data_IF_425022732172
#
_entry.id   IF_425022732172
#
_cell.length_a   1.000
_cell.length_b   1.000
_cell.length_c   1.000
_cell.angle_alpha   90.00
_cell.angle_beta   90.00
_cell.angle_gamma   90.00
#
_symmetry.space_group_name_H-M   'P 1'
#
loop_
_entity.id
_entity.type
_entity.pdbx_description
1 polymer ?
#
# COMPACT_ATOMS: atom_id res chain seq x y z
N UNK A 1 -9.37 11.66 -7.77
CA UNK A 1 -9.32 10.15 -8.38
C UNK A 1 -10.37 10.34 -9.42
N UNK A 2 -10.04 10.83 -10.22
CA UNK A 2 -11.22 11.87 -10.78
C UNK A 2 -10.87 11.81 -12.91
N UNK A 3 -9.76 10.99 -12.82
CA UNK A 3 -9.27 11.20 -14.30
C UNK A 3 -9.71 9.34 -14.70
N UNK A 4 -10.01 9.27 -15.76
CA UNK A 4 -10.63 8.15 -16.27
C UNK A 4 -8.65 7.15 -16.35
N UNK A 5 -8.74 6.13 -16.05
CA UNK A 5 -7.48 5.12 -16.07
C UNK A 5 -6.58 5.43 -17.08
N UNK A 6 -6.99 5.55 -18.68
CA UNK A 6 -6.15 5.53 -19.59
C UNK A 6 -5.28 6.76 -19.70
N UNK A 7 -5.71 7.88 -18.53
CA UNK A 7 -4.98 8.84 -18.26
C UNK A 7 -3.96 8.65 -17.58
N UNK A 8 -3.78 7.75 -16.61
CA UNK A 8 -3.58 7.40 -15.57
C UNK A 8 -2.21 6.63 -15.25
N UNK A 9 -2.54 5.10 -16.01
CA UNK A 9 -2.23 3.80 -16.01
C UNK A 9 -0.91 3.74 -16.40
N UNK A 10 -0.31 4.77 -17.30
CA UNK A 10 1.03 4.31 -17.70
C UNK A 10 2.07 4.94 -16.69
N UNK A 11 1.51 5.82 -15.79
CA UNK A 11 2.02 6.96 -14.45
C UNK A 11 2.13 5.91 -13.26
N UNK A 12 0.94 5.00 -13.23
CA UNK A 12 0.80 3.90 -12.46
C UNK A 12 1.61 2.79 -12.68
N UNK A 13 2.07 2.35 -14.23
CA UNK A 13 2.69 1.43 -14.18
C UNK A 13 4.07 1.91 -14.14
N UNK A 14 4.53 3.13 -14.27
CA UNK A 14 5.88 3.62 -13.96
C UNK A 14 6.08 3.32 -12.77
N UNK A 15 5.03 4.18 -12.01
CA UNK A 15 5.33 3.99 -9.92
C UNK A 15 5.56 2.70 -9.33
N UNK A 16 4.70 1.24 -10.18
CA UNK A 16 5.19 0.07 -9.72
C UNK A 16 6.49 -0.22 -10.48
N UNK A 17 6.64 -0.13 -11.30
CA UNK A 17 8.17 -0.72 -11.74
C UNK A 17 9.48 -0.30 -11.20
N UNK A 18 9.40 1.16 -10.85
CA UNK A 18 10.20 1.81 -9.82
C UNK A 18 10.10 1.61 -8.26
N UNK A 19 8.90 1.00 -7.44
CA UNK A 19 8.89 0.72 -6.45
C UNK A 19 9.11 -0.88 -6.25
N UNK A 20 10.71 -1.00 -5.56
CA UNK A 20 11.05 -2.30 -5.31
C UNK A 20 9.75 -3.03 -4.68
N UNK A 21 9.86 -4.78 -4.93
CA UNK A 21 8.52 -5.41 -4.32
C UNK A 21 7.33 -4.44 -4.09
N UNK A 22 6.70 -3.96 -4.98
CA UNK A 22 5.33 -3.64 -5.27
C UNK A 22 4.83 -4.68 -6.05
N UNK A 23 3.47 -5.22 -6.15
CA UNK A 23 3.06 -5.99 -7.17
C UNK A 23 1.81 -5.56 -7.62
N UNK A 24 1.20 -4.50 -7.26
CA UNK A 24 0.36 -3.93 -8.32
C UNK A 24 -0.33 -2.53 -7.08
N UNK A 25 -0.34 -1.34 -7.64
CA UNK A 25 -1.14 -0.40 -6.99
C UNK A 25 -2.79 -0.66 -7.64
N UNK A 26 -3.83 -0.16 -7.37
CA UNK A 26 -5.27 -0.30 -7.40
C UNK A 26 -5.71 1.18 -7.17
N UNK A 27 -6.26 1.90 -7.78
CA UNK A 27 -7.39 3.22 -7.39
C UNK A 27 -8.48 2.73 -7.39
N UNK A 28 -9.11 2.95 -5.94
CA UNK A 28 -10.45 2.69 -5.64
C UNK A 28 -11.08 3.90 -5.85
N UNK A 29 -12.44 3.93 -6.22
CA UNK A 29 -13.33 4.64 -6.12
C UNK A 29 -14.74 4.97 -5.96
N UNK A 30 -15.14 4.93 -4.24
CA UNK A 30 -16.43 4.43 -3.69
C UNK A 30 -17.00 2.64 -3.66
N UNK A 31 -15.45 2.33 -3.42
CA UNK A 31 -15.17 0.74 -2.78
C UNK A 31 -15.04 0.00 -4.47
N UNK A 32 -14.90 0.49 -5.80
CA UNK A 32 -14.49 -0.51 -6.61
C UNK A 32 -12.87 0.50 -7.12
N UNK A 33 -12.71 -1.04 -7.46
CA UNK A 33 -11.10 -0.98 -8.11
C UNK A 33 -11.31 -0.31 -9.37
N UNK A 34 -11.07 0.86 -9.78
CA UNK A 34 -11.13 1.10 -11.71
C UNK A 34 -9.68 1.13 -12.13
N UNK A 35 -9.02 1.38 -11.45
CA UNK A 35 -7.60 1.28 -12.73
C UNK A 35 -6.13 0.53 -11.79
N UNK A 36 -5.52 -0.38 -12.38
CA UNK A 36 -4.65 -1.44 -12.17
C UNK A 36 -3.30 -0.98 -12.65
N UNK A 37 -1.96 -0.80 -11.75
CA UNK A 37 -0.72 -1.23 -12.41
C UNK A 37 -0.02 -2.15 -13.01
N UNK A 38 -1.31 -3.50 -12.66
CA UNK A 38 -0.67 -4.42 -13.51
C UNK A 38 -1.55 -5.30 -14.69
N UNK A 39 -3.03 -4.50 -14.77
CA UNK A 39 -3.90 -5.09 -15.63
C UNK A 39 -4.73 -3.68 -16.40
N UNK A 40 -4.33 -2.42 -15.95
CA UNK A 40 -5.03 -1.78 -16.74
C UNK A 40 -6.90 -1.45 -15.83
N UNK A 41 -7.25 -0.83 -16.71
CA UNK A 41 -8.83 -0.47 -16.34
C UNK A 41 -9.74 -1.39 -16.08
N UNK A 42 -10.30 -1.15 -14.43
CA UNK A 42 -11.26 -2.64 -14.11
C UNK A 42 -12.88 -1.89 -13.57
N UNK A 43 -13.57 -2.46 -13.23
CA UNK A 43 -14.32 -2.61 -12.60
C UNK A 43 -15.14 -3.73 -11.60
N UNK A 44 -14.41 -3.62 -10.26
CA UNK A 44 -14.60 -4.45 -9.51
C UNK A 44 -14.14 -3.70 -8.24
N UNK A 45 -15.54 -4.35 -7.58
CA UNK A 45 -15.18 -4.16 -6.08
C UNK A 45 -13.84 -4.81 -5.12
N UNK A 46 -13.28 -3.48 -4.46
CA UNK A 46 -12.28 -4.18 -4.23
C UNK A 46 -12.26 -5.35 -2.74
N UNK A 47 -13.43 -5.24 -2.20
CA UNK A 47 -13.86 -6.37 -1.41
C UNK A 47 -14.00 -8.10 -2.03
N UNK A 48 -14.05 -7.75 -3.26
CA UNK A 48 -14.05 -8.93 -4.31
C UNK A 48 -12.38 -9.63 -4.52
N UNK A 49 -11.69 -8.48 -4.34
CA UNK A 49 -10.56 -8.89 -4.73
C UNK A 49 -9.28 -8.97 -3.50
N UNK A 50 -10.08 -7.77 -2.49
CA UNK A 50 -9.39 -8.16 -0.86
C UNK A 50 -10.51 -8.62 0.10
N UNK A 51 -10.68 -9.36 0.33
CA UNK A 51 -11.99 -9.10 1.60
C UNK A 51 -11.21 -9.05 2.82
N UNK A 52 -10.37 -9.03 3.07
CA UNK A 52 -9.33 -9.51 4.26
C UNK A 52 -9.13 -7.98 4.87
N UNK A 53 -9.07 -6.75 3.93
CA UNK A 53 -8.94 -4.86 4.27
C UNK A 53 -10.28 -4.40 4.16
N UNK A 54 -9.89 -3.66 5.42
CA UNK A 54 -11.43 -2.59 5.86
C UNK A 54 -11.12 -1.50 5.02
N UNK A 55 -11.59 -1.01 4.10
CA UNK A 55 -11.27 0.46 3.35
C UNK A 55 -12.17 1.54 4.37
N UNK A 56 -12.81 1.28 5.56
CA UNK A 56 -13.75 2.19 5.75
C UNK A 56 -12.91 2.81 6.94
N UNK A 57 -11.81 2.46 7.02
CA UNK A 57 -10.55 2.99 7.75
C UNK A 57 -9.78 3.93 6.88
N UNK A 58 -9.05 4.87 7.50
CA UNK A 58 -8.16 5.79 6.77
C UNK A 58 -6.94 4.84 6.11
N UNK A 59 -6.13 3.94 7.08
CA UNK A 59 -5.41 2.77 6.85
C UNK A 59 -5.42 2.01 7.15
N UNK A 60 -5.35 0.81 6.62
CA UNK A 60 -5.68 -0.65 6.96
C UNK A 60 -4.64 -1.45 6.06
N UNK A 61 -3.94 -2.68 6.98
CA UNK A 61 -2.80 -3.89 6.61
C UNK A 61 -3.14 -5.12 6.97
N UNK A 62 -2.46 -5.77 6.27
CA UNK A 62 -3.32 -7.43 6.05
C UNK A 62 -2.19 -8.21 5.28
N UNK A 63 -2.00 -9.42 6.21
CA UNK A 63 -1.15 -10.27 4.79
C UNK A 63 -2.51 -10.99 4.04
N UNK A 64 -2.03 -11.22 3.09
CA UNK A 64 -2.71 -12.26 2.21
C UNK A 64 -2.11 -13.42 1.99
N UNK A 65 -2.74 -14.63 1.52
CA UNK A 65 -1.76 -15.58 1.02
C UNK A 65 -2.12 -15.82 -0.28
N UNK A 66 -2.35 -15.00 -0.80
CA UNK A 66 -2.25 -14.79 -2.15
C UNK A 66 -2.88 -13.88 -2.79
N UNK A 67 -2.86 -12.91 -4.57
CA UNK A 67 -3.74 -12.01 -4.64
C UNK A 67 -4.42 -13.09 -5.91
N UNK A 68 -5.68 -12.14 -6.74
CA UNK A 68 -5.86 -13.53 -7.52
C UNK A 68 -5.24 -13.42 -8.83
N UNK A 69 -4.38 -12.55 -9.11
CA UNK A 69 -3.03 -12.73 -10.29
C UNK A 69 -1.89 -13.57 -9.97
N UNK A 70 -1.59 -13.81 -8.59
CA UNK A 70 -0.59 -14.59 -7.96
C UNK A 70 -0.43 -15.31 -6.44
N UNK A 71 -2.01 -16.28 -6.72
CA UNK A 71 -3.06 -17.15 -6.01
C UNK A 71 -1.66 -17.66 -4.52
N UNK A 72 -0.46 -18.33 -5.22
CA UNK A 72 0.21 -19.11 -4.99
C UNK A 72 1.80 -18.44 -3.95
N UNK A 73 1.23 -17.09 -3.72
CA UNK A 73 2.43 -16.24 -3.15
C UNK A 73 1.94 -14.96 -2.21
N UNK A 74 2.66 -14.77 -1.00
CA UNK A 74 1.66 -13.93 -0.10
C UNK A 74 1.96 -12.76 -0.28
N UNK A 75 1.28 -12.25 0.25
CA UNK A 75 1.41 -10.53 -0.49
C UNK A 75 1.20 -9.50 1.00
N UNK A 76 1.80 -8.41 1.23
CA UNK A 76 1.34 -7.85 2.55
C UNK A 76 0.57 -6.98 1.81
N UNK A 77 -1.34 -6.09 2.22
CA UNK A 77 -1.45 -5.76 1.55
C UNK A 77 -1.89 -4.24 2.42
N UNK A 78 -2.06 -3.03 1.96
CA UNK A 78 -1.65 -2.25 2.06
C UNK A 78 -2.61 -0.81 1.56
N UNK A 79 -3.71 -0.73 2.43
CA UNK A 79 -4.90 0.32 2.14
C UNK A 79 -4.29 1.83 3.00
N UNK A 80 -4.81 2.96 1.77
CA UNK A 80 -4.62 4.26 2.28
C UNK A 80 -6.12 5.23 1.46
N UNK A 81 -6.57 5.28 2.58
CA UNK A 81 -8.16 6.17 2.34
C UNK A 81 -7.39 7.67 1.72
N UNK A 82 -8.33 8.01 0.55
CA UNK A 82 -8.54 10.19 0.33
C UNK A 82 -9.23 10.56 1.90
N UNK A 83 -8.59 11.43 2.09
CA UNK A 83 -9.06 12.50 3.00
C UNK A 83 -10.35 12.89 2.32
N UNK A 84 -11.55 13.12 3.30
CA UNK A 84 -13.03 13.52 2.77
C UNK A 84 -13.91 12.74 1.95
N UNK A 85 -13.28 11.48 1.25
CA UNK A 85 -13.83 10.89 0.63
C UNK A 85 -13.96 9.09 0.74
N UNK A 86 -15.26 8.69 1.50
CA UNK A 86 -15.02 7.47 2.13
C UNK A 86 -14.91 6.19 1.03
N UNK A 87 -14.35 5.01 1.18
CA UNK A 87 -14.17 3.97 0.34
C UNK A 87 -12.95 4.71 -0.51
N UNK A 88 -12.52 5.65 -1.28
CA UNK A 88 -11.97 6.42 -1.97
C UNK A 88 -10.65 6.09 -1.77
N UNK A 89 -10.10 5.68 -2.48
CA UNK A 89 -7.92 5.34 -2.07
C UNK A 89 -7.25 4.45 -2.72
N UNK A 90 -6.14 4.36 -2.63
CA UNK A 90 -4.94 3.52 -2.79
C UNK A 90 -4.56 2.15 -2.25
N UNK A 91 -4.87 1.21 -2.82
CA UNK A 91 -4.68 -0.08 -2.56
C UNK A 91 -3.24 -0.31 -2.98
N UNK A 92 -2.36 -0.79 -2.34
CA UNK A 92 -1.23 -1.73 -2.69
C UNK A 92 -0.73 -2.84 -2.41
N UNK A 93 -0.09 -3.93 -3.31
CA UNK A 93 -0.34 -5.08 -2.39
C UNK A 93 1.99 -5.03 -3.23
N UNK A 94 2.20 -5.65 -2.02
CA UNK A 94 3.83 -5.74 -1.63
C UNK A 94 3.90 -7.18 -1.94
N UNK A 95 4.87 -7.61 -2.43
CA UNK A 95 5.84 -9.24 -2.02
C UNK A 95 5.97 -9.49 -0.72
N UNK A 96 5.14 -10.66 0.13
CA UNK A 96 5.26 -10.82 2.14
C UNK A 96 6.53 -11.08 1.76
N UNK A 97 7.61 -11.46 0.85
CA UNK A 97 9.21 -12.28 1.00
C UNK A 97 10.39 -10.74 1.27
N UNK A 98 9.24 -9.77 1.84
CA UNK A 98 10.68 -8.69 2.30
C UNK A 98 11.21 -9.57 3.36
N UNK A 99 12.83 -8.92 3.07
CA UNK A 99 13.96 -9.54 4.33
C UNK A 99 13.75 -9.34 4.97
N UNK A 100 13.33 -9.93 6.42
CA UNK A 100 12.64 -9.65 7.81
C UNK A 100 12.94 -8.03 8.21
N UNK A 101 14.42 -7.80 7.99
CA UNK A 101 14.90 -6.55 8.01
C UNK A 101 14.37 -5.10 7.78
N UNK A 102 13.33 -5.29 6.82
CA UNK A 102 12.30 -4.04 6.36
C UNK A 102 11.12 -3.66 7.71
N UNK A 103 10.41 -4.68 8.04
CA UNK A 103 9.46 -4.45 9.20
C UNK A 103 10.27 -4.64 10.41
N UNK A 104 11.54 -4.81 10.66
CA UNK A 104 11.93 -4.71 11.94
C UNK A 104 12.49 -3.35 11.71
N UNK A 105 12.99 -2.86 11.06
CA UNK A 105 13.25 -1.54 11.05
C UNK A 105 12.03 -0.21 11.39
N UNK A 106 11.02 -0.41 10.84
CA UNK A 106 9.54 -0.17 10.93
C UNK A 106 9.38 -0.15 12.40
N UNK A 107 9.63 -1.37 13.25
CA UNK A 107 9.19 -1.63 15.08
C UNK A 107 10.39 -0.37 15.48
N UNK A 108 11.60 -0.63 15.38
CA UNK A 108 12.28 0.02 15.70
C UNK A 108 12.38 2.11 15.83
N UNK A 109 11.14 2.12 14.90
CA UNK A 109 11.50 3.98 15.14
C UNK A 109 10.22 4.16 15.83
N UNK A 110 9.07 3.22 16.08
CA UNK A 110 8.42 3.21 17.36
C UNK A 110 8.73 2.95 18.46
N UNK A 111 10.02 2.03 18.49
CA UNK A 111 10.66 1.85 20.50
C UNK A 111 11.21 2.95 20.44
N UNK A 112 11.97 3.22 19.74
CA UNK A 112 12.61 4.41 20.32
C UNK A 112 12.43 5.72 21.25
N UNK A 113 11.06 5.28 21.36
CA UNK A 113 9.78 6.31 22.09
C UNK A 113 9.97 5.95 23.34
N UNK A 114 10.57 4.95 24.70
CA UNK A 114 10.23 4.93 25.83
C UNK A 114 11.83 4.49 26.26
N UNK A 115 12.05 5.67 26.43
CA UNK A 115 13.72 5.64 27.10
C UNK A 115 13.46 7.48 28.19
N UNK A 116 13.27 6.50 29.51
CA UNK A 116 13.14 7.70 30.96
C UNK A 116 14.15 8.98 30.41
N UNK A 117 13.64 10.40 30.22
CA UNK A 117 14.41 11.43 29.75
C UNK A 117 15.80 11.19 30.32
N UNK A 118 16.32 12.02 28.47
CA UNK A 118 17.43 13.00 29.27
C UNK A 118 17.70 13.68 27.64
N UNK A 119 17.81 14.98 27.71
CA UNK A 119 17.90 15.49 27.10
C UNK A 119 18.92 15.70 26.53
N UNK A 120 19.56 15.04 25.17
CA UNK A 120 21.00 15.47 23.78
C UNK A 120 20.90 15.75 23.12
N UNK A 121 21.44 16.82 22.33
CA UNK A 121 21.08 17.55 21.07
C UNK A 121 21.17 16.79 19.90
N UNK A 122 20.38 17.08 19.28
CA UNK A 122 20.44 16.60 17.67
C UNK A 122 21.62 17.53 16.78
N UNK A 123 22.63 16.68 16.16
CA UNK A 123 23.37 16.94 15.68
C UNK A 123 23.49 15.79 13.98
N UNK A 124 22.84 16.89 13.08
CA UNK A 124 22.60 16.35 11.44
C UNK A 124 24.17 15.92 11.45
N UNK A 125 24.89 14.94 10.94
CA UNK A 125 26.01 14.82 9.80
C UNK A 125 25.96 14.28 8.57
N UNK A 126 25.11 15.17 7.69
CA UNK A 126 25.33 14.21 6.27
C UNK A 126 26.62 14.13 5.66
N UNK A 127 27.08 12.96 5.59
CA UNK A 127 27.98 12.71 4.22
C UNK A 127 27.48 11.72 4.00
#
# INVERSE_FOLDING_TARGET
MDQPCENIDSGLTSHAAFSPNVRAFLLVKNGIAFCSSATGAMNTPLSQLIPAIDISKPVAMAILPGTPMMPKSAALALWVGKPGDQNSGIFVSINANLTPYILYSARQNDFSGIGAGHRSHCYLHLQ
#
